data_IF_564349325368
#
_entry.id   IF_564349325368
#
_cell.length_a   1.000
_cell.length_b   1.000
_cell.length_c   1.000
_cell.angle_alpha   90.00
_cell.angle_beta   90.00
_cell.angle_gamma   90.00
#
_symmetry.space_group_name_H-M   'P 1'
#
loop_
_entity.id
_entity.type
_entity.pdbx_description
1 polymer ?
#
# COMPACT_ATOMS: atom_id res chain seq x y z
N UNK A 1 -8.55 14.92 28.22
CA UNK A 1 -9.26 14.19 27.25
C UNK A 1 -9.77 13.17 27.69
N UNK A 2 -9.97 12.90 28.83
CA UNK A 2 -10.12 11.79 29.57
C UNK A 2 -11.98 11.60 29.30
N UNK A 3 -12.81 12.50 29.26
CA UNK A 3 -14.08 12.12 28.71
C UNK A 3 -14.38 11.72 27.85
N UNK A 4 -13.47 12.19 26.38
CA UNK A 4 -13.78 11.59 25.13
C UNK A 4 -13.37 10.22 24.91
N UNK A 5 -12.02 9.72 25.63
CA UNK A 5 -12.17 8.40 25.66
C UNK A 5 -12.94 7.80 26.55
N UNK A 6 -13.74 8.04 27.41
CA UNK A 6 -14.83 7.08 28.00
C UNK A 6 -16.46 7.21 27.07
N UNK A 7 -16.26 8.07 26.24
CA UNK A 7 -17.15 8.29 25.24
C UNK A 7 -17.22 7.06 24.28
N UNK A 8 -15.94 7.18 23.41
CA UNK A 8 -15.41 6.61 22.23
C UNK A 8 -15.82 5.27 23.25
N UNK A 9 -15.14 4.69 24.65
CA UNK A 9 -15.66 3.32 25.22
C UNK A 9 -16.92 2.67 25.41
N UNK A 10 -17.78 3.44 25.82
CA UNK A 10 -19.39 3.83 25.80
C UNK A 10 -19.59 3.46 24.29
N UNK A 11 -19.51 4.26 23.48
CA UNK A 11 -20.42 3.79 22.27
C UNK A 11 -19.81 2.59 21.32
N UNK A 12 -18.57 1.84 21.69
CA UNK A 12 -17.65 0.90 21.14
C UNK A 12 -18.87 -0.46 22.21
N UNK A 13 -19.11 -0.19 23.42
CA UNK A 13 -19.86 -1.29 24.38
C UNK A 13 -21.29 -1.34 23.46
N UNK A 14 -22.12 0.21 23.47
CA UNK A 14 -22.91 0.04 22.81
C UNK A 14 -23.61 -0.88 21.60
N UNK A 15 -22.00 -0.35 20.58
CA UNK A 15 -22.10 -1.22 19.31
C UNK A 15 -22.16 -2.64 19.48
N UNK A 16 -21.36 -3.16 20.55
CA UNK A 16 -21.45 -4.31 20.52
C UNK A 16 -22.39 -4.99 20.98
N UNK A 17 -23.43 -4.56 22.33
CA UNK A 17 -24.28 -4.61 22.96
C UNK A 17 -25.65 -5.42 21.94
N UNK A 18 -25.39 -4.19 21.07
CA UNK A 18 -26.49 -3.99 19.97
C UNK A 18 -26.32 -4.67 18.78
N UNK A 19 -24.97 -5.71 18.79
CA UNK A 19 -24.87 -5.89 17.08
C UNK A 19 -26.10 -6.16 16.33
N UNK A 20 -26.61 -7.04 16.79
CA UNK A 20 -28.02 -7.91 16.02
C UNK A 20 -28.83 -6.53 15.65
N UNK A 21 -29.46 -5.55 16.26
CA UNK A 21 -30.01 -4.43 16.07
C UNK A 21 -29.46 -3.37 15.03
N UNK A 22 -28.30 -3.17 15.71
CA UNK A 22 -27.43 -2.00 14.40
C UNK A 22 -26.46 -2.60 12.65
N UNK A 23 -26.44 -4.10 13.13
CA UNK A 23 -26.09 -5.18 12.30
C UNK A 23 -26.69 -5.96 11.20
N UNK A 24 -27.53 -6.51 11.89
CA UNK A 24 -28.28 -7.68 11.87
C UNK A 24 -29.74 -8.05 10.63
N UNK A 25 -29.91 -7.20 10.12
CA UNK A 25 -31.04 -7.08 9.40
C UNK A 25 -31.30 -6.18 8.29
N UNK A 26 -30.67 -5.08 8.19
CA UNK A 26 -30.58 -3.65 6.81
C UNK A 26 -29.72 -3.24 7.17
N UNK A 27 -28.74 -3.30 5.61
CA UNK A 27 -27.81 -2.84 5.33
C UNK A 27 -28.21 -1.33 5.20
N UNK A 28 -29.15 -0.66 5.01
CA UNK A 28 -29.35 0.86 5.37
C UNK A 28 -29.23 1.09 7.19
N UNK A 29 -29.28 0.69 7.66
CA UNK A 29 -28.67 0.79 9.13
C UNK A 29 -27.15 1.06 9.51
N UNK A 30 -26.31 -0.28 8.74
CA UNK A 30 -25.07 0.05 8.61
C UNK A 30 -24.57 1.08 8.22
N UNK A 31 -25.16 1.42 6.90
CA UNK A 31 -24.84 2.72 6.07
C UNK A 31 -24.91 3.97 6.81
N UNK A 32 -26.08 4.32 7.79
CA UNK A 32 -26.35 5.07 8.49
C UNK A 32 -25.48 5.80 9.62
N UNK A 33 -24.97 3.95 9.85
CA UNK A 33 -23.88 4.02 11.31
C UNK A 33 -22.75 4.56 10.31
N UNK A 34 -22.00 4.11 9.54
CA UNK A 34 -21.18 4.61 9.02
C UNK A 34 -20.88 6.20 8.43
N UNK A 35 -22.25 6.76 7.91
CA UNK A 35 -22.60 8.53 7.74
C UNK A 35 -22.43 9.27 9.38
N UNK A 36 -22.82 8.63 10.15
CA UNK A 36 -22.77 8.97 11.77
C UNK A 36 -21.09 9.42 11.93
N UNK A 37 -20.69 8.02 11.85
CA UNK A 37 -18.93 7.93 12.78
C UNK A 37 -18.36 8.54 11.37
N UNK A 38 -18.60 8.68 9.99
CA UNK A 38 -17.65 9.35 9.79
C UNK A 38 -18.27 10.96 9.71
N UNK A 39 -19.17 11.61 9.96
CA UNK A 39 -19.66 13.11 9.87
C UNK A 39 -18.44 13.60 11.32
N UNK A 40 -18.37 12.61 11.97
CA UNK A 40 -17.78 12.72 13.15
C UNK A 40 -15.83 12.61 13.14
N UNK A 41 -15.41 12.33 12.11
CA UNK A 41 -13.93 12.27 11.68
C UNK A 41 -13.08 10.99 12.34
N UNK A 42 -14.31 10.24 12.82
CA UNK A 42 -13.74 8.92 13.94
C UNK A 42 -13.19 7.98 13.56
N UNK A 43 -12.30 7.76 12.73
CA UNK A 43 -11.99 6.93 11.76
C UNK A 43 -11.44 5.74 12.31
N UNK A 44 -10.87 5.74 13.39
CA UNK A 44 -11.26 4.52 14.42
C UNK A 44 -12.00 3.47 14.42
N UNK A 45 -13.26 4.24 15.23
CA UNK A 45 -14.44 3.92 15.46
C UNK A 45 -15.03 3.39 13.68
N UNK A 46 -14.80 3.99 13.07
CA UNK A 46 -15.85 3.20 11.45
C UNK A 46 -14.38 1.77 11.33
N UNK A 47 -13.45 2.03 11.36
CA UNK A 47 -12.50 0.78 11.28
C UNK A 47 -13.27 -0.26 12.45
N UNK A 48 -13.34 -0.20 13.58
CA UNK A 48 -14.30 -0.63 14.67
C UNK A 48 -15.40 -1.27 14.20
N UNK A 49 -16.14 -0.40 13.89
CA UNK A 49 -17.51 -0.47 13.67
C UNK A 49 -17.40 -1.38 12.01
N UNK A 50 -16.60 -1.80 11.14
CA UNK A 50 -16.22 -2.43 10.07
C UNK A 50 -15.83 -3.92 10.50
N UNK A 51 -14.85 -4.15 11.19
CA UNK A 51 -14.61 -5.14 12.35
C UNK A 51 -15.95 -5.97 13.03
N UNK A 52 -16.75 -4.98 13.63
CA UNK A 52 -17.83 -5.80 14.02
C UNK A 52 -18.73 -6.84 13.25
N UNK A 53 -18.61 -5.77 12.23
CA UNK A 53 -19.94 -6.05 11.34
C UNK A 53 -19.61 -6.95 9.85
N UNK A 54 -18.23 -7.62 10.33
CA UNK A 54 -17.41 -7.70 8.88
C UNK A 54 -16.98 -7.19 8.07
N UNK A 55 -17.52 -6.43 7.46
CA UNK A 55 -16.86 -5.61 6.33
C UNK A 55 -15.50 -5.42 6.21
N UNK A 56 -14.86 -6.50 5.71
CA UNK A 56 -13.82 -6.35 5.75
C UNK A 56 -13.39 -5.82 4.00
N UNK A 57 -14.46 -5.04 3.34
CA UNK A 57 -14.05 -4.82 2.07
C UNK A 57 -13.46 -3.57 2.15
N UNK A 58 -14.53 -2.51 2.96
CA UNK A 58 -14.28 -1.41 3.63
C UNK A 58 -13.67 -0.69 4.18
N UNK A 59 -12.68 -1.73 5.29
CA UNK A 59 -11.42 -1.89 5.55
C UNK A 59 -10.37 -1.93 4.89
N UNK A 60 -10.28 -2.98 3.73
CA UNK A 60 -9.10 -2.77 2.77
C UNK A 60 -9.40 -1.91 2.27
N UNK A 61 -10.43 -1.19 1.73
CA UNK A 61 -10.81 -0.01 0.86
C UNK A 61 -9.82 1.47 1.58
N UNK A 62 -10.69 1.28 2.89
CA UNK A 62 -9.77 2.27 4.20
C UNK A 62 -7.83 2.32 3.67
N UNK A 63 -7.51 0.80 4.05
CA UNK A 63 -5.87 0.54 4.46
C UNK A 63 -5.63 1.21 3.22
N UNK A 64 -5.95 0.65 1.63
CA UNK A 64 -5.01 1.40 0.77
C UNK A 64 -5.23 2.90 0.16
N UNK A 65 -6.17 3.18 0.86
CA UNK A 65 -6.66 4.89 0.69
C UNK A 65 -5.74 5.35 1.52
N UNK A 66 -5.08 4.82 2.77
CA UNK A 66 -4.27 5.31 3.52
C UNK A 66 -2.87 4.80 3.08
N UNK A 67 -2.21 3.98 1.82
CA UNK A 67 -1.38 3.87 1.52
C UNK A 67 -0.56 2.73 2.45
N UNK A 68 -1.31 2.07 3.53
CA UNK A 68 -1.22 1.37 4.50
C UNK A 68 -1.10 -0.74 4.11
N UNK A 69 -0.49 -0.71 2.76
CA UNK A 69 -0.70 -1.76 2.12
C UNK A 69 -0.44 -3.31 2.82
N UNK A 70 0.39 -2.64 3.87
CA UNK A 70 1.36 -3.69 4.98
C UNK A 70 -0.38 -4.50 5.68
N UNK A 71 -0.98 -3.37 6.23
CA UNK A 71 -2.16 -3.43 7.25
C UNK A 71 -2.93 -4.05 6.41
N UNK A 72 -3.46 -3.55 4.78
CA UNK A 72 -4.24 -4.15 4.17
C UNK A 72 -3.93 -5.99 3.94
N UNK A 73 -2.61 -6.54 3.72
CA UNK A 73 -2.50 -7.74 3.37
C UNK A 73 -2.47 -8.66 4.64
N UNK A 74 -2.34 -8.10 5.47
CA UNK A 74 -2.01 -8.28 7.61
C UNK A 74 -3.85 -8.69 7.61
N UNK A 75 -4.32 -7.40 7.48
CA UNK A 75 -6.14 -7.89 7.53
C UNK A 75 -6.48 -9.57 6.90
N UNK A 76 -6.29 -9.33 5.38
CA UNK A 76 -6.45 -10.52 4.62
C UNK A 76 -6.03 -11.88 5.51
N UNK A 77 -4.84 -11.61 5.58
CA UNK A 77 -4.18 -13.09 6.23
C UNK A 77 -5.06 -13.37 7.77
N UNK A 78 -5.36 -12.27 8.56
CA UNK A 78 -6.18 -12.44 9.75
C UNK A 78 -6.95 -13.14 9.58
N UNK A 79 -8.00 -13.00 8.49
CA UNK A 79 -9.03 -13.17 8.18
C UNK A 79 -9.37 -14.78 7.57
N UNK A 80 -8.10 -14.84 6.94
CA UNK A 80 -7.92 -16.07 5.87
C UNK A 80 -7.75 -17.07 7.30
N UNK A 81 -6.74 -17.13 8.12
CA UNK A 81 -6.14 -17.72 9.23
C UNK A 81 -7.62 -18.03 10.00
N UNK A 82 -8.15 -16.66 10.63
CA UNK A 82 -9.05 -17.09 11.36
C UNK A 82 -10.51 -18.29 10.84
N UNK A 83 -10.63 -18.08 9.49
CA UNK A 83 -11.55 -19.29 9.36
C UNK A 83 -10.86 -20.39 9.30
N UNK A 84 -9.61 -20.89 8.86
CA UNK A 84 -9.14 -22.18 8.72
C UNK A 84 -8.88 -22.28 10.06
N UNK A 85 -8.98 -21.85 10.86
CA UNK A 85 -8.12 -22.52 12.11
C UNK A 85 -9.11 -22.35 13.93
N UNK A 86 -9.90 -21.64 13.23
CA UNK A 86 -11.17 -21.31 14.48
C UNK A 86 -12.11 -22.13 14.13
N UNK A 87 -12.80 -21.90 12.90
CA UNK A 87 -14.23 -22.46 12.66
C UNK A 87 -13.85 -23.62 11.72
N UNK A 88 -12.45 -24.05 11.57
CA UNK A 88 -12.57 -25.53 10.52
C UNK A 88 -13.04 -25.71 9.81
N UNK A 89 -13.60 -24.66 8.91
CA UNK A 89 -14.23 -24.30 7.88
C UNK A 89 -13.57 -23.66 6.80
N UNK A 90 -13.92 -24.04 5.02
CA UNK A 90 -12.95 -22.86 4.19
C UNK A 90 -13.68 -21.08 4.50
N UNK A 91 -12.80 -20.40 4.28
CA UNK A 91 -13.13 -19.03 4.18
C UNK A 91 -14.49 -18.87 3.36
N UNK A 92 -14.97 -18.10 3.70
CA UNK A 92 -16.49 -17.56 3.03
C UNK A 92 -15.90 -17.18 1.69
N UNK A 93 -16.77 -17.95 0.61
CA UNK A 93 -16.52 -16.55 -1.03
C UNK A 93 -15.87 -15.41 -1.19
N UNK A 94 -16.90 -14.47 -0.03
CA UNK A 94 -16.90 -13.35 0.10
C UNK A 94 -15.52 -12.57 0.30
N UNK A 95 -14.60 -13.60 1.44
CA UNK A 95 -13.22 -13.36 1.99
C UNK A 95 -12.35 -13.71 0.37
N UNK A 96 -12.48 -14.93 0.08
CA UNK A 96 -11.18 -15.24 -1.37
C UNK A 96 -12.02 -14.35 -2.13
N UNK A 97 -12.92 -13.53 -2.49
CA UNK A 97 -13.05 -12.54 -3.52
C UNK A 97 -12.41 -11.17 -3.28
N UNK A 98 -11.96 -10.74 -1.95
CA UNK A 98 -11.27 -10.02 -1.46
C UNK A 98 -10.05 -9.84 -2.11
N UNK A 99 -9.27 -11.49 -1.45
CA UNK A 99 -7.96 -11.63 -2.67
C UNK A 99 -7.30 -11.35 -3.55
N UNK A 100 -8.46 -11.67 -4.39
CA UNK A 100 -8.53 -11.42 -6.15
C UNK A 100 -8.96 -10.33 -6.63
N UNK A 101 -9.87 -9.34 -5.71
CA UNK A 101 -10.25 -7.95 -6.30
C UNK A 101 -9.05 -6.70 -5.77
N UNK A 102 -8.29 -7.16 -4.75
CA UNK A 102 -7.00 -6.46 -4.11
C UNK A 102 -5.88 -6.87 -4.32
N UNK A 103 -5.80 -7.94 -4.74
CA UNK A 103 -4.11 -8.38 -5.61
C UNK A 103 -3.61 -7.76 -6.36
N UNK A 104 -4.15 -6.87 -7.50
CA UNK A 104 -3.24 -6.05 -8.77
C UNK A 104 -2.30 -4.78 -7.36
N UNK A 105 -3.47 -4.19 -6.93
CA UNK A 105 -2.93 -3.13 -6.01
C UNK A 105 -1.67 -3.55 -4.74
N UNK A 106 -2.44 -4.46 -4.31
CA UNK A 106 -1.06 -5.15 -3.11
C UNK A 106 -0.24 -5.47 -3.52
N UNK A 107 0.11 -5.93 -5.14
CA UNK A 107 1.15 -7.17 -5.96
C UNK A 107 2.03 -5.38 -6.12
N UNK A 108 1.34 -4.57 -6.45
CA UNK A 108 2.17 -2.94 -6.81
C UNK A 108 3.13 -2.80 -5.72
N UNK A 109 2.17 -2.82 -4.44
CA UNK A 109 2.89 -1.93 -3.55
C UNK A 109 3.60 -2.85 -2.42
N UNK A 110 3.03 -3.88 -2.38
CA UNK A 110 3.43 -4.67 -1.11
C UNK A 110 3.68 -6.38 -1.17
N UNK A 111 4.79 -6.36 -2.36
CA UNK A 111 4.40 -7.81 -3.31
C UNK A 111 4.93 -9.09 -2.17
N UNK A 112 5.83 -8.69 -1.72
CA UNK A 112 6.35 -10.17 -0.95
C UNK A 112 5.92 -10.41 0.41
N UNK A 113 4.96 -9.41 1.19
CA UNK A 113 3.83 -10.02 1.77
C UNK A 113 2.24 -10.70 1.44
N UNK A 114 2.25 -9.89 0.31
CA UNK A 114 1.15 -10.45 -0.46
C UNK A 114 1.63 -11.88 -1.26
N UNK A 115 2.23 -12.18 -2.00
CA UNK A 115 2.64 -13.51 -2.34
C UNK A 115 2.85 -14.58 -0.78
N UNK A 116 3.10 -13.65 0.21
CA UNK A 116 2.71 -15.13 1.82
C UNK A 116 1.58 -15.15 1.99
N UNK A 117 0.91 -14.05 2.14
CA UNK A 117 -0.85 -14.37 2.24
C UNK A 117 -1.10 -15.11 1.19
N UNK A 118 -0.92 -15.30 0.31
CA UNK A 118 -1.51 -16.37 -0.82
C UNK A 118 -0.91 -17.42 -1.00
N UNK A 119 0.11 -17.69 -0.92
CA UNK A 119 1.11 -19.08 -0.11
C UNK A 119 0.10 -19.63 0.99
N UNK A 120 0.03 -18.90 1.99
CA UNK A 120 -0.89 -19.53 3.35
C UNK A 120 -2.36 -19.84 2.80
N UNK A 121 -2.97 -19.11 1.72
CA UNK A 121 -4.46 -19.60 1.22
C UNK A 121 -4.42 -20.46 0.23
N UNK A 122 -3.08 -20.86 -0.15
CA UNK A 122 -2.84 -22.27 -1.71
C UNK A 122 -4.02 -23.12 -1.63
N UNK A 123 -5.30 -23.67 -0.63
CA UNK A 123 -6.07 -24.40 -0.60
C UNK A 123 -7.19 -24.17 -1.30
N UNK A 124 -7.53 -22.77 -0.92
CA UNK A 124 -8.78 -21.96 -1.44
C UNK A 124 -8.37 -21.01 -2.40
N UNK A 125 -7.62 -20.85 -2.73
CA UNK A 125 -7.26 -19.12 -3.95
C UNK A 125 -7.13 -20.16 -5.28
N UNK A 126 -7.44 -20.09 -6.05
CA UNK A 126 -7.36 -20.26 -7.74
C UNK A 126 -6.42 -19.53 -8.35
N UNK A 127 -5.53 -20.49 -8.95
CA UNK A 127 -4.00 -19.44 -9.07
C UNK A 127 -3.98 -18.97 -10.88
N UNK A 128 -4.87 -19.56 -11.34
CA UNK A 128 -5.25 -18.84 -12.70
C UNK A 128 -6.28 -17.32 -12.53
N UNK A 129 -7.04 -17.10 -11.29
CA UNK A 129 -7.76 -15.53 -11.19
C UNK A 129 -6.27 -14.90 -10.39
N UNK A 130 -5.35 -14.85 -10.25
CA UNK A 130 -4.02 -14.57 -9.86
C UNK A 130 -3.20 -13.89 -10.87
N UNK A 131 -3.24 -14.14 -12.06
CA UNK A 131 -2.41 -14.19 -12.92
C UNK A 131 -2.39 -12.83 -13.64
N UNK A 132 -3.78 -12.31 -13.60
CA UNK A 132 -3.74 -10.84 -13.78
C UNK A 132 -2.76 -9.88 -12.63
N UNK A 133 -3.09 -10.05 -11.84
CA UNK A 133 -2.40 -9.08 -10.53
C UNK A 133 -0.55 -9.05 -10.81
N UNK A 134 0.09 -10.74 -11.55
CA UNK A 134 1.44 -10.97 -11.53
C UNK A 134 1.69 -10.13 -13.01
N UNK A 135 1.03 -10.62 -14.11
CA UNK A 135 1.13 -10.07 -15.08
C UNK A 135 1.96 -7.85 -14.92
N UNK A 136 0.53 -7.51 -14.08
CA UNK A 136 0.55 -6.26 -14.41
C UNK A 136 2.13 -5.77 -12.83
N UNK A 137 2.13 -6.32 -11.93
CA UNK A 137 3.62 -6.45 -11.57
C UNK A 137 4.75 -6.49 -12.38
N UNK A 138 4.62 -7.63 -13.06
CA UNK A 138 6.07 -7.84 -13.81
C UNK A 138 6.15 -6.86 -15.14
N UNK A 139 4.85 -5.80 -15.48
CA UNK A 139 4.57 -4.58 -16.46
C UNK A 139 5.53 -3.52 -15.69
N UNK A 140 5.14 -3.14 -14.34
CA UNK A 140 5.34 -2.61 -13.76
C UNK A 140 7.04 -2.39 -13.00
N UNK A 141 7.50 -3.81 -13.07
CA UNK A 141 8.92 -3.94 -12.89
C UNK A 141 9.95 -3.46 -14.12
N UNK A 142 8.95 -4.02 -15.13
CA UNK A 142 9.70 -3.40 -16.54
C UNK A 142 9.85 -2.21 -16.96
N UNK A 143 8.97 -1.66 -16.58
CA UNK A 143 8.94 0.02 -16.92
C UNK A 143 9.64 0.50 -15.83
N UNK A 144 9.95 0.54 -14.08
CA UNK A 144 10.69 0.85 -13.56
C UNK A 144 12.12 0.35 -13.76
N UNK A 145 12.75 -0.69 -14.54
CA UNK A 145 13.50 -1.05 -14.96
C UNK A 145 14.38 -0.21 -16.08
N UNK A 146 13.33 0.22 -16.79
CA UNK A 146 13.35 1.40 -18.12
C UNK A 146 14.14 2.66 -17.78
N UNK A 147 13.30 3.13 -16.67
CA UNK A 147 13.43 4.40 -15.92
C UNK A 147 14.51 4.08 -15.39
N UNK A 148 14.95 3.40 -14.64
CA UNK A 148 16.33 3.23 -13.63
C UNK A 148 17.66 3.34 -14.78
N UNK A 149 17.49 2.65 -16.04
CA UNK A 149 18.26 2.63 -16.89
C UNK A 149 18.72 3.97 -17.26
N UNK A 150 18.06 4.61 -18.02
CA UNK A 150 17.73 5.62 -18.79
C UNK A 150 17.88 7.02 -17.07
N UNK A 151 17.80 6.82 -16.25
CA UNK A 151 18.28 7.98 -15.11
C UNK A 151 19.72 7.75 -15.20
N UNK A 152 20.48 6.42 -15.20
CA UNK A 152 21.99 6.21 -15.09
C UNK A 152 22.48 6.74 -16.13
N UNK A 153 21.84 6.72 -17.51
CA UNK A 153 22.80 7.28 -18.27
C UNK A 153 22.71 8.69 -18.66
N UNK A 154 21.75 9.33 -17.99
CA UNK A 154 21.54 10.60 -17.92
C UNK A 154 22.65 11.06 -16.74
N UNK A 155 22.65 10.04 -15.61
CA UNK A 155 23.76 11.06 -14.66
C UNK A 155 25.55 10.78 -15.40
N UNK A 156 25.79 9.73 -16.16
CA UNK A 156 26.52 8.91 -16.92
C UNK A 156 27.20 10.38 -18.19
N UNK A 157 25.99 10.69 -18.76
CA UNK A 157 26.47 11.98 -19.67
C UNK A 157 26.56 13.35 -19.01
N UNK A 158 25.83 13.48 -18.24
CA UNK A 158 26.24 14.81 -17.11
C UNK A 158 27.53 14.97 -16.54
N UNK A 159 28.29 13.61 -15.55
CA UNK A 159 29.47 13.51 -16.01
C UNK A 159 30.33 13.20 -16.33
N UNK A 160 30.14 12.89 -17.79
CA UNK A 160 31.34 13.00 -19.28
C UNK A 160 31.03 14.69 -19.61
N UNK A 161 30.38 15.81 -19.44
CA UNK A 161 30.14 17.04 -19.62
C UNK A 161 30.78 17.60 -18.82
N UNK A 162 30.77 17.22 -17.43
CA UNK A 162 31.67 17.95 -16.76
C UNK A 162 32.64 17.96 -16.49
N UNK A 163 33.44 16.36 -16.96
CA UNK A 163 34.51 16.55 -16.77
C UNK A 163 35.06 16.47 -17.85
N UNK A 164 34.25 17.13 -19.18
CA UNK A 164 35.08 17.98 -20.26
C UNK A 164 34.82 19.59 -20.07
N UNK A 165 34.38 19.89 -19.90
CA UNK A 165 34.50 21.47 -18.98
C UNK A 165 35.30 21.73 -17.91
N UNK A 166 35.87 20.33 -17.19
CA UNK A 166 36.75 20.36 -16.13
C UNK A 166 38.78 20.25 -17.13
N UNK A 167 38.28 19.71 -18.03
CA UNK A 167 39.16 19.57 -18.82
C UNK A 167 39.79 21.13 -19.89
N UNK A 168 38.58 21.71 -20.34
CA UNK A 168 38.90 22.35 -21.18
C UNK A 168 39.33 23.87 -20.58
N UNK A 169 38.68 23.76 -19.12
CA UNK A 169 39.97 25.08 -17.91
C UNK A 169 40.99 25.23 -17.75
N UNK A 170 41.68 23.96 -18.06
CA UNK A 170 43.30 23.80 -17.60
C UNK A 170 44.06 23.56 -18.53
N UNK A 171 43.62 23.86 -19.94
CA UNK A 171 44.38 23.67 -20.98
C UNK A 171 44.74 25.49 -21.62
N UNK A 172 43.43 25.77 -21.09
CA UNK A 172 43.70 27.41 -21.12
C UNK A 172 44.53 28.50 -20.08
N UNK A 173 45.40 27.66 -19.52
CA UNK A 173 46.15 28.46 -18.48
C UNK A 173 48.03 28.68 -18.49
N UNK A 174 47.92 27.61 -20.06
CA UNK A 174 49.30 27.67 -20.27
C UNK A 174 50.23 28.30 -21.11
N UNK A 175 50.06 30.10 -21.38
CA UNK A 175 50.67 30.06 -22.72
C UNK A 175 50.59 32.13 -21.95
N UNK A 176 51.36 32.63 -21.36
CA UNK A 176 52.06 33.80 -21.39
C UNK A 176 52.67 34.17 -20.48
N UNK A 177 54.15 33.52 -20.84
CA UNK A 177 55.15 33.87 -20.17
C UNK A 177 56.39 34.59 -21.59
N UNK A 178 56.19 35.31 -21.81
CA UNK A 178 57.21 36.20 -23.01
C UNK A 178 58.00 36.65 -22.34
N UNK A 179 59.03 36.29 -22.85
CA UNK A 179 60.50 36.88 -23.18
C UNK A 179 60.76 38.26 -22.75
N UNK A 180 61.22 39.07 -22.03
CA UNK A 180 61.77 40.22 -22.37
C UNK A 180 63.30 40.30 -21.77
N UNK A 181 63.89 39.98 -23.04
CA UNK A 181 65.55 40.36 -22.61
C UNK A 181 65.51 41.59 -23.06
N UNK A 182 65.74 42.69 -22.27
CA UNK A 182 66.52 44.15 -22.25
C UNK A 182 67.92 44.23 -22.30
N UNK A 183 68.44 44.18 -23.60
CA UNK A 183 69.80 44.51 -23.83
C UNK A 183 70.35 46.33 -23.25
N UNK A 184 71.00 46.10 -22.39
CA UNK A 184 72.03 47.13 -22.37
C UNK A 184 73.10 47.17 -20.85
#
# INVERSE_FOLDING_TARGET
DVAATDLILEFKSFLKTNRSHVCGLNRECAETTYQLISAHGQMAMLLYFAELIEDYERMMTHYIQEDSYSDAVELLRRVGVYHMQRKKSPPPEAVIELFYKFSPVLMEHAPKVTVKAWILMKGYLDPSRLIPALVRYSQQLHIKAKERSAKREKERQLRHAQQRLKGAGRAGGAGNASDDDGND
#
